data_IF_851385408991
#
_entry.id   IF_851385408991
#
_cell.length_a   1.000
_cell.length_b   1.000
_cell.length_c   1.000
_cell.angle_alpha   90.00
_cell.angle_beta   90.00
_cell.angle_gamma   90.00
#
_symmetry.space_group_name_H-M   'P 1'
#
loop_
_entity.id
_entity.type
_entity.pdbx_description
1 polymer ?
#
# COMPACT_ATOMS: atom_id res chain seq x y z
N UNK A 1 -6.07 -5.58 11.58
CA UNK A 1 -5.18 -5.89 10.35
C UNK A 1 -3.54 -5.74 10.36
N UNK A 2 -2.81 -6.71 10.51
CA UNK A 2 -1.44 -6.62 10.92
C UNK A 2 -0.57 -6.57 9.61
N UNK A 3 0.32 -5.70 9.23
CA UNK A 3 1.29 -5.54 8.87
C UNK A 3 2.82 -5.61 9.26
N UNK A 4 3.91 -6.32 9.00
CA UNK A 4 4.99 -6.47 9.36
C UNK A 4 5.76 -6.21 8.68
N UNK A 5 6.82 -5.00 8.95
CA UNK A 5 7.82 -5.07 7.49
C UNK A 5 9.14 -5.59 8.69
N UNK A 6 9.81 -5.87 7.45
CA UNK A 6 11.43 -6.21 8.19
C UNK A 6 12.36 -4.70 7.47
N UNK A 7 12.71 -3.83 8.89
CA UNK A 7 13.43 -3.51 9.07
C UNK A 7 14.81 -3.40 9.46
N UNK A 8 16.14 -3.89 8.76
CA UNK A 8 17.74 -3.67 8.77
C UNK A 8 17.94 -5.09 10.17
N UNK A 9 18.30 -6.27 9.68
CA UNK A 9 18.79 -7.14 10.34
C UNK A 9 18.70 -7.91 11.34
N UNK A 10 17.18 -7.60 11.64
CA UNK A 10 15.97 -8.31 12.12
C UNK A 10 15.73 -9.74 12.27
N UNK A 11 15.83 -11.33 12.65
CA UNK A 11 15.13 -12.27 12.22
C UNK A 11 14.13 -12.34 11.88
N UNK A 12 13.74 -12.43 10.52
CA UNK A 12 12.39 -12.24 9.96
C UNK A 12 11.29 -12.90 10.89
N UNK A 13 10.18 -12.37 10.84
CA UNK A 13 9.07 -12.87 11.65
C UNK A 13 8.57 -14.12 10.79
N UNK A 14 8.50 -13.52 9.32
CA UNK A 14 8.26 -14.53 8.29
C UNK A 14 9.18 -14.97 7.71
N UNK A 15 9.42 -16.67 7.41
CA UNK A 15 10.53 -16.98 6.63
C UNK A 15 10.62 -16.97 5.28
N UNK A 16 10.90 -15.78 4.62
CA UNK A 16 10.52 -15.83 2.96
C UNK A 16 11.54 -15.98 2.46
N UNK A 17 11.07 -17.54 1.25
CA UNK A 17 11.70 -18.02 0.49
C UNK A 17 13.05 -17.16 -0.97
N UNK A 18 14.44 -16.95 -0.32
CA UNK A 18 15.11 -16.25 -1.43
C UNK A 18 14.48 -15.86 -3.26
N UNK A 19 13.65 -17.24 -3.56
CA UNK A 19 12.88 -17.35 -4.71
C UNK A 19 11.52 -16.59 -4.93
N UNK A 20 10.66 -16.40 -3.30
CA UNK A 20 9.43 -14.96 -3.77
C UNK A 20 10.30 -13.73 -3.49
N UNK A 21 11.13 -13.48 -3.23
CA UNK A 21 12.03 -12.51 -2.61
C UNK A 21 12.25 -11.64 -3.78
N UNK A 22 12.96 -12.64 -5.00
CA UNK A 22 13.65 -11.84 -6.33
C UNK A 22 12.73 -12.14 -7.40
N UNK A 23 11.38 -12.57 -7.19
CA UNK A 23 9.71 -12.27 -7.73
C UNK A 23 9.58 -11.13 -7.16
N UNK A 24 8.78 -10.36 -5.93
CA UNK A 24 8.37 -9.43 -5.27
C UNK A 24 9.36 -8.23 -6.21
N UNK A 25 10.77 -8.52 -5.63
CA UNK A 25 11.71 -7.61 -6.32
C UNK A 25 11.37 -6.79 -7.54
N UNK A 26 11.15 -8.22 -8.62
CA UNK A 26 11.49 -8.07 -9.94
C UNK A 26 9.99 -7.17 -9.85
N UNK A 27 9.00 -7.87 -9.58
CA UNK A 27 8.03 -7.29 -9.97
C UNK A 27 7.37 -5.83 -9.24
N UNK A 28 8.25 -5.63 -8.13
CA UNK A 28 8.38 -4.05 -7.83
C UNK A 28 8.54 -2.92 -8.52
N UNK A 29 9.75 -3.18 -9.19
CA UNK A 29 10.30 -2.55 -9.83
C UNK A 29 9.82 -2.59 -11.28
N UNK A 30 9.34 -3.24 -12.00
CA UNK A 30 8.28 -3.29 -12.76
C UNK A 30 7.12 -2.11 -12.65
N UNK A 31 6.40 -2.15 -11.65
CA UNK A 31 5.35 -1.85 -11.14
C UNK A 31 5.85 0.12 -10.85
N UNK A 32 7.10 0.02 -10.36
CA UNK A 32 8.03 1.67 -10.42
C UNK A 32 7.85 1.93 -11.64
N UNK A 33 8.41 1.03 -12.48
CA UNK A 33 8.92 1.58 -13.74
C UNK A 33 7.75 2.25 -14.62
N UNK A 34 6.39 1.71 -14.52
CA UNK A 34 5.02 2.11 -14.60
C UNK A 34 4.54 3.20 -14.56
N UNK A 35 5.50 4.06 -13.13
CA UNK A 35 4.77 5.65 -12.67
C UNK A 35 6.15 6.58 -13.00
N UNK A 36 6.84 5.78 -13.53
CA UNK A 36 8.25 6.60 -13.92
C UNK A 36 9.25 6.55 -13.16
N UNK A 37 9.36 5.91 -12.16
CA UNK A 37 10.19 5.34 -11.32
C UNK A 37 12.02 5.62 -11.90
N UNK A 38 12.80 5.71 -11.52
CA UNK A 38 14.23 5.26 -12.09
C UNK A 38 14.70 4.31 -10.97
N UNK A 39 15.17 3.28 -11.70
CA UNK A 39 16.38 1.98 -10.90
C UNK A 39 17.55 3.09 -10.10
N UNK A 40 17.91 3.21 -8.83
CA UNK A 40 18.58 3.54 -8.19
C UNK A 40 18.31 4.63 -7.48
N UNK A 41 17.60 5.27 -6.60
CA UNK A 41 17.12 6.24 -5.97
C UNK A 41 15.41 5.08 -5.22
N UNK A 42 15.68 4.05 -4.67
CA UNK A 42 14.42 4.23 -4.52
C UNK A 42 14.90 2.75 -3.17
N UNK A 43 14.35 3.06 -1.81
CA UNK A 43 14.22 1.91 -0.42
C UNK A 43 13.25 1.39 -0.93
N UNK A 44 13.70 -0.06 -1.00
CA UNK A 44 12.83 -1.43 -0.74
C UNK A 44 12.93 -1.91 0.44
N UNK A 45 11.29 -2.35 0.70
CA UNK A 45 11.54 -2.99 1.68
C UNK A 45 10.81 -3.99 1.67
N UNK A 46 10.37 -5.52 3.13
CA UNK A 46 10.28 -6.26 2.54
C UNK A 46 9.39 -6.87 3.12
N UNK A 47 7.76 -7.12 3.65
CA UNK A 47 6.86 -7.63 4.79
C UNK A 47 6.08 -8.36 4.47
N UNK A 48 5.16 -8.62 5.47
CA UNK A 48 3.92 -9.51 4.98
C UNK A 48 2.42 -8.95 5.94
N UNK A 49 1.32 -8.99 4.69
CA UNK A 49 0.29 -8.65 6.08
C UNK A 49 -0.36 -10.08 6.40
N UNK A 50 -1.19 -10.15 7.31
CA UNK A 50 -1.52 -11.15 7.67
C UNK A 50 -3.44 -11.45 6.96
N UNK A 51 -3.42 -12.60 6.54
CA UNK A 51 -5.41 -12.61 6.20
C UNK A 51 -5.59 -12.83 7.41
N UNK A 52 -7.47 -12.60 7.56
CA UNK A 52 -7.66 -13.53 8.69
C UNK A 52 -7.86 -15.07 8.88
N UNK A 53 -7.25 -15.81 7.54
CA UNK A 53 -7.44 -17.18 8.29
C UNK A 53 -5.63 -17.42 8.30
N UNK A 54 -5.01 -16.02 8.90
CA UNK A 54 -3.74 -16.65 9.34
C UNK A 54 -2.66 -16.94 8.41
N UNK A 55 -2.97 -16.78 7.08
CA UNK A 55 -2.35 -16.90 5.98
C UNK A 55 -1.43 -15.68 5.38
N UNK A 56 -0.01 -15.41 5.61
CA UNK A 56 0.65 -14.24 5.26
C UNK A 56 0.58 -13.85 3.54
N UNK A 57 0.21 -12.70 3.41
CA UNK A 57 0.62 -12.08 1.92
C UNK A 57 1.86 -11.42 2.16
N UNK A 58 2.97 -11.88 1.36
CA UNK A 58 3.72 -11.45 1.03
C UNK A 58 4.55 -9.89 -0.19
N UNK A 59 4.91 -8.82 0.82
CA UNK A 59 4.95 -7.59 -0.03
C UNK A 59 5.80 -6.89 -0.29
N UNK A 60 6.50 -6.03 -1.65
CA UNK A 60 7.43 -5.73 -1.63
C UNK A 60 7.09 -4.38 -1.64
N UNK A 61 7.48 -3.30 -0.69
CA UNK A 61 7.09 -2.09 -0.55
C UNK A 61 8.19 -1.29 -1.41
N UNK A 62 8.00 -0.10 -1.37
CA UNK A 62 9.21 1.04 -2.40
C UNK A 62 8.61 2.39 -1.74
N UNK A 63 9.92 3.22 -1.32
CA UNK A 63 9.51 4.36 -1.42
C UNK A 63 11.25 5.25 -2.22
N UNK A 64 10.67 6.41 -2.94
CA UNK A 64 11.37 7.03 -3.00
C UNK A 64 11.74 8.29 -2.36
N UNK A 65 13.00 8.72 -2.54
CA UNK A 65 13.73 9.50 -1.78
C UNK A 65 12.33 11.43 -1.91
N UNK A 66 11.99 11.88 -0.71
CA UNK A 66 11.13 12.90 -0.98
C UNK A 66 11.91 14.10 -1.69
N UNK A 67 11.11 14.83 -2.69
CA UNK A 67 11.25 16.29 -3.69
C UNK A 67 10.72 17.04 -2.85
N UNK A 68 11.12 18.23 -2.06
CA UNK A 68 10.25 19.06 -1.61
C UNK A 68 8.91 18.75 -0.82
N UNK A 69 9.38 17.62 0.59
CA UNK A 69 8.50 17.07 1.08
C UNK A 69 7.50 16.32 0.81
N UNK A 70 7.58 16.02 -0.90
CA UNK A 70 6.84 15.19 -1.71
C UNK A 70 7.48 13.61 -1.37
N UNK A 71 6.99 12.62 -1.06
CA UNK A 71 7.28 11.47 -1.26
C UNK A 71 6.41 10.81 -1.88
N UNK A 72 6.88 9.51 -2.72
CA UNK A 72 6.09 8.97 -3.62
C UNK A 72 7.01 7.13 -3.20
N UNK A 73 5.77 6.55 -2.99
CA UNK A 73 5.98 4.96 -2.95
C UNK A 73 5.14 4.08 -3.68
N UNK A 74 5.31 2.53 -3.47
CA UNK A 74 4.39 2.26 -3.68
C UNK A 74 4.62 0.80 -3.34
N UNK A 75 3.50 -0.70 -3.48
CA UNK A 75 3.65 -1.45 -3.05
C UNK A 75 3.55 -2.59 -4.52
N UNK A 76 3.75 -3.77 -4.12
CA UNK A 76 3.76 -5.03 -5.21
C UNK A 76 3.55 -6.60 -3.82
N UNK A 77 2.56 -6.95 -4.34
CA UNK A 77 2.36 -8.75 -4.03
C UNK A 77 2.03 -9.53 -5.22
N UNK A 78 2.16 -10.88 -4.69
CA UNK A 78 2.02 -11.88 -6.18
C UNK A 78 0.85 -13.01 -5.68
N UNK A 79 -0.04 -13.55 -5.78
CA UNK A 79 -0.46 -14.73 -4.83
C UNK A 79 -0.75 -15.08 -6.03
N UNK A 80 -0.06 -16.10 -6.48
CA UNK A 80 -0.66 -17.14 -7.64
C UNK A 80 -0.70 -16.31 -9.13
N UNK A 81 -1.68 -16.19 -9.46
CA UNK A 81 -2.26 -15.68 -10.70
C UNK A 81 -2.80 -14.37 -10.71
N UNK A 82 -2.83 -13.86 -9.39
CA UNK A 82 -3.45 -12.75 -9.05
C UNK A 82 -1.54 -11.37 -8.41
N UNK A 83 -2.15 -10.62 -9.07
CA UNK A 83 -1.00 -9.16 -8.57
C UNK A 83 -1.44 -8.35 -7.64
N UNK A 84 -1.23 -7.78 -6.85
CA UNK A 84 -1.63 -6.70 -6.39
C UNK A 84 -0.58 -5.75 -5.76
N UNK A 85 -0.96 -4.31 -6.49
CA UNK A 85 0.06 -2.84 -6.80
C UNK A 85 -0.49 -2.02 -6.61
N UNK A 86 0.48 -0.97 -6.35
CA UNK A 86 -0.18 0.61 -6.22
C UNK A 86 0.82 1.25 -6.14
N UNK A 87 0.62 2.42 -5.95
CA UNK A 87 1.00 3.63 -5.89
C UNK A 87 0.47 4.48 -4.29
N UNK A 88 1.29 5.23 -3.64
CA UNK A 88 1.35 6.12 -2.74
C UNK A 88 1.68 7.52 -2.78
N UNK A 89 0.76 8.71 -3.17
CA UNK A 89 1.54 9.83 -3.36
C UNK A 89 0.96 10.52 -1.83
N UNK A 90 2.26 11.82 -1.73
CA UNK A 90 1.93 12.76 -0.78
C UNK A 90 1.66 14.13 -1.15
N UNK A 91 0.80 15.02 -0.84
CA UNK A 91 0.68 16.21 -0.58
C UNK A 91 1.46 16.99 0.56
N UNK A 92 2.61 17.49 0.79
CA UNK A 92 2.18 18.02 1.85
C UNK A 92 1.80 19.14 2.22
N UNK A 93 1.68 20.37 1.27
CA UNK A 93 0.77 21.19 1.42
C UNK A 93 -0.66 21.09 1.60
N UNK A 94 -1.01 20.27 0.89
CA UNK A 94 -2.47 19.75 1.10
C UNK A 94 -2.91 19.53 2.47
N UNK A 95 -1.91 18.80 3.24
CA UNK A 95 -2.03 17.53 3.81
C UNK A 95 -2.58 16.27 3.59
N UNK A 96 -2.35 16.20 2.21
CA UNK A 96 -3.41 14.97 1.93
C UNK A 96 -2.23 13.63 1.20
N UNK A 97 -2.70 12.52 1.11
CA UNK A 97 -2.02 11.28 0.73
C UNK A 97 -3.07 10.89 -0.05
N UNK A 98 -2.48 10.74 -1.36
CA UNK A 98 -2.96 9.90 -2.45
C UNK A 98 -2.74 8.49 -2.46
N UNK A 99 -3.58 7.28 -2.88
CA UNK A 99 -3.52 6.10 -2.92
C UNK A 99 -4.03 5.53 -4.43
N UNK A 100 -3.09 4.61 -5.19
CA UNK A 100 -4.25 3.89 -6.23
C UNK A 100 -4.04 2.84 -6.35
N UNK A 101 -4.62 1.70 -6.30
CA UNK A 101 -4.52 0.26 -6.07
C UNK A 101 -5.38 -0.96 -7.10
N UNK A 102 -4.60 -1.38 -7.83
CA UNK A 102 -5.39 -2.81 -8.68
C UNK A 102 -4.69 -3.82 -8.38
N UNK A 103 -6.11 -4.87 -8.38
CA UNK A 103 -5.78 -6.23 -8.83
C UNK A 103 -5.96 -6.50 -10.34
N UNK A 104 -4.54 -7.27 -10.54
CA UNK A 104 -4.76 -7.77 -11.78
C UNK A 104 -4.95 -9.19 -11.20
N UNK A 105 -5.47 -10.00 -12.91
CA UNK A 105 -5.85 -11.48 -12.88
C UNK A 105 -5.17 -12.25 -13.58
N UNK A 106 -4.26 -12.98 -13.96
CA UNK A 106 -4.21 -13.19 -15.63
C UNK A 106 -3.57 -12.21 -16.25
N UNK A 107 -2.84 -11.29 -15.75
CA UNK A 107 -2.42 -9.78 -16.44
C UNK A 107 -3.74 -8.70 -16.99
N UNK A 108 -4.81 -9.13 -16.57
CA UNK A 108 -5.94 -8.27 -16.83
C UNK A 108 -6.38 -7.63 -15.36
N UNK A 109 -6.55 -6.11 -15.35
CA UNK A 109 -6.92 -5.46 -14.29
C UNK A 109 -8.51 -5.71 -13.88
N UNK A 110 -8.80 -6.44 -12.96
CA UNK A 110 -10.16 -6.65 -12.68
C UNK A 110 -10.87 -5.82 -11.41
N UNK A 111 -10.05 -5.31 -10.51
CA UNK A 111 -10.44 -4.23 -9.49
C UNK A 111 -9.39 -3.31 -9.24
N UNK A 112 -10.13 -1.63 -9.63
CA UNK A 112 -9.37 -0.63 -9.66
C UNK A 112 -9.65 0.56 -8.79
N UNK A 113 -8.69 1.09 -7.65
CA UNK A 113 -9.56 1.80 -6.91
C UNK A 113 -8.58 2.84 -6.67
N UNK A 114 -8.74 4.38 -5.97
CA UNK A 114 -8.13 4.90 -5.62
C UNK A 114 -8.78 5.72 -4.65
N UNK A 115 -8.16 6.29 -3.03
CA UNK A 115 -8.39 7.38 -2.33
C UNK A 115 -7.72 7.77 -1.87
N UNK A 116 -8.30 9.33 -1.23
CA UNK A 116 -7.37 10.12 -0.70
C UNK A 116 -7.72 10.40 0.75
N UNK A 117 -6.85 10.40 1.76
CA UNK A 117 -6.61 10.83 3.04
C UNK A 117 -6.31 12.03 3.08
N UNK A 118 -6.61 12.77 4.02
CA UNK A 118 -6.04 14.08 4.49
C UNK A 118 -5.67 13.45 5.85
N UNK A 119 -4.59 13.90 6.46
CA UNK A 119 -4.16 14.17 7.66
C UNK A 119 -4.01 15.18 8.43
N UNK A 120 -3.60 14.96 9.70
CA UNK A 120 -3.44 16.54 10.44
C UNK A 120 -2.86 17.40 9.83
N UNK A 121 -2.24 18.54 10.26
CA UNK A 121 -1.46 19.57 9.53
C UNK A 121 -0.18 19.32 10.13
N UNK A 122 1.40 19.10 9.56
CA UNK A 122 2.60 19.13 9.93
C UNK A 122 2.52 20.03 11.53
N UNK A 123 3.20 19.42 12.44
CA UNK A 123 3.50 20.00 13.58
C UNK A 123 1.95 19.69 14.68
N UNK A 124 0.90 19.43 14.12
CA UNK A 124 -0.11 18.79 15.23
C UNK A 124 0.29 17.94 16.24
N UNK A 125 -0.40 17.57 17.51
CA UNK A 125 -0.12 17.50 18.63
C UNK A 125 -0.27 15.98 17.65
N UNK A 126 0.80 14.81 18.48
CA UNK A 126 0.72 12.98 18.35
C UNK A 126 -0.17 12.44 19.08
N UNK A 127 -1.13 13.19 19.62
CA UNK A 127 -2.30 12.63 20.13
C UNK A 127 -3.58 12.18 19.59
N UNK A 128 -4.04 13.23 19.04
CA UNK A 128 -4.73 13.40 17.75
C UNK A 128 -4.39 12.84 16.12
N UNK A 129 -4.25 11.98 16.14
CA UNK A 129 -3.36 11.52 14.50
C UNK A 129 -5.00 10.64 13.99
N UNK A 130 -5.58 11.54 13.37
CA UNK A 130 -6.89 11.08 12.84
C UNK A 130 -7.14 11.26 11.36
N UNK A 131 -6.60 10.04 10.31
CA UNK A 131 -7.25 10.28 9.26
C UNK A 131 -8.52 10.46 8.54
N UNK A 132 -8.70 11.45 7.52
CA UNK A 132 -10.41 11.73 6.55
C UNK A 132 -10.40 11.12 5.61
N UNK A 133 -11.14 10.01 4.94
CA UNK A 133 -11.41 9.60 3.45
C UNK A 133 -11.33 10.85 3.17
N UNK A 134 -11.22 12.09 2.13
CA UNK A 134 -11.79 13.43 1.23
C UNK A 134 -12.06 12.38 0.00
N UNK A 135 -11.49 11.84 -0.54
CA UNK A 135 -12.16 10.56 -1.68
C UNK A 135 -11.94 9.47 -2.11
N UNK A 136 -13.09 9.12 -2.72
CA UNK A 136 -12.61 7.56 -2.63
C UNK A 136 -13.24 7.51 -4.26
N UNK A 137 -12.69 6.68 -5.21
CA UNK A 137 -13.16 6.45 -6.49
C UNK A 137 -13.19 4.98 -6.99
N UNK A 138 -13.93 4.22 -7.14
CA UNK A 138 -14.21 2.28 -7.65
C UNK A 138 -13.79 2.75 -9.02
N UNK A 139 -12.63 2.56 -10.15
CA UNK A 139 -13.11 2.43 -11.43
C UNK A 139 -13.71 1.04 -12.04
N UNK A 140 -13.12 -0.05 -11.29
CA UNK A 140 -13.64 -1.55 -11.72
C UNK A 140 -13.86 -1.94 -10.12
N UNK A 141 -14.76 -2.57 -10.25
CA UNK A 141 -15.38 -3.51 -8.55
C UNK A 141 -14.69 -4.84 -8.83
N UNK A 142 -14.91 -5.13 -10.28
CA UNK A 142 -14.60 -6.92 -10.71
C UNK A 142 -15.73 -7.76 -10.31
N UNK A 143 -15.82 -8.79 -9.51
CA UNK A 143 -16.79 -9.52 -8.90
C UNK A 143 -16.71 -9.33 -7.34
N UNK A 144 -16.77 -7.92 -7.15
CA UNK A 144 -17.19 -7.73 -5.66
C UNK A 144 -18.14 -6.74 -6.35
N UNK A 145 -18.88 -6.65 -5.05
CA UNK A 145 -20.25 -5.45 -4.57
C UNK A 145 -19.40 -4.18 -4.29
N UNK A 146 -19.50 -2.93 -5.33
CA UNK A 146 -19.10 -1.74 -5.57
C UNK A 146 -19.18 -0.84 -3.60
N UNK A 147 -20.44 -1.19 -3.37
CA UNK A 147 -21.31 -0.60 -2.09
C UNK A 147 -20.17 -1.46 -0.96
N UNK A 148 -20.25 -2.52 -1.04
CA UNK A 148 -19.05 -2.94 0.00
C UNK A 148 -17.55 -2.90 -0.01
N UNK A 149 -17.27 -3.06 -1.25
CA UNK A 149 -15.97 -2.70 -1.94
C UNK A 149 -15.54 -0.80 -1.04
N UNK A 150 -16.34 0.15 -1.22
CA UNK A 150 -16.63 1.78 -0.14
C UNK A 150 -16.45 1.32 1.04
N UNK A 151 -17.25 0.46 1.44
CA UNK A 151 -17.51 0.22 2.92
C UNK A 151 -16.45 -0.19 3.34
N UNK A 152 -15.54 -0.98 2.97
CA UNK A 152 -14.22 -1.59 3.51
C UNK A 152 -13.62 -0.61 3.14
N UNK A 153 -12.63 0.11 1.92
CA UNK A 153 -11.79 1.32 1.85
C UNK A 153 -12.09 2.38 2.57
N UNK A 154 -13.65 2.62 2.97
CA UNK A 154 -13.78 3.82 3.80
C UNK A 154 -13.76 3.78 5.27
N UNK A 155 -13.78 2.44 5.74
CA UNK A 155 -13.31 1.73 7.32
C UNK A 155 -11.68 1.74 7.62
N UNK A 156 -11.40 1.17 6.65
CA UNK A 156 -10.08 0.70 6.97
C UNK A 156 -8.59 1.96 6.00
N UNK A 157 -9.63 2.42 5.27
CA UNK A 157 -8.28 3.06 4.94
C UNK A 157 -7.21 4.82 5.73
N UNK A 158 -8.52 5.02 6.59
CA UNK A 158 -8.40 6.21 7.49
C UNK A 158 -7.09 5.62 8.34
N UNK A 159 -6.56 4.41 8.08
CA UNK A 159 -5.97 3.61 9.83
C UNK A 159 -4.80 4.51 8.86
N UNK A 160 -4.33 4.65 7.63
CA UNK A 160 -2.53 4.74 7.06
C UNK A 160 -2.14 6.19 6.88
N UNK A 161 -2.93 7.09 7.95
CA UNK A 161 -2.25 8.48 8.11
C UNK A 161 -1.16 8.25 7.88
N UNK A 162 -0.04 8.91 7.70
CA UNK A 162 1.25 9.20 7.73
C UNK A 162 1.63 10.05 8.80
N UNK A 163 2.20 9.30 10.02
CA UNK A 163 1.86 10.17 11.23
C UNK A 163 3.27 10.44 11.93
N UNK A 164 4.50 10.79 11.69
CA UNK A 164 5.50 11.33 11.47
C UNK A 164 6.29 11.35 10.25
N UNK A 165 7.40 12.35 9.97
CA UNK A 165 8.47 12.34 9.01
C UNK A 165 9.22 10.72 9.39
N UNK A 166 9.77 10.46 7.92
CA UNK A 166 10.19 9.06 8.57
C UNK A 166 9.60 7.86 8.22
N UNK A 167 8.05 8.09 8.51
CA UNK A 167 7.16 6.62 8.61
C UNK A 167 6.74 6.49 6.93
N UNK A 168 7.36 6.79 6.20
CA UNK A 168 6.90 6.47 4.77
C UNK A 168 6.54 5.18 3.97
N UNK A 169 7.69 3.95 4.24
CA UNK A 169 7.22 2.91 4.19
C UNK A 169 6.67 2.00 5.13
N UNK A 170 6.24 2.27 6.23
CA UNK A 170 5.18 2.40 6.81
C UNK A 170 3.78 2.32 6.63
N UNK A 171 3.43 3.74 5.77
CA UNK A 171 2.71 4.18 5.44
C UNK A 171 2.13 3.35 4.04
N UNK A 172 3.09 3.28 3.12
CA UNK A 172 2.90 2.56 1.98
C UNK A 172 2.33 1.30 2.68
N UNK A 173 3.13 0.26 3.52
CA UNK A 173 2.53 -1.24 3.82
C UNK A 173 1.59 -1.30 4.69
N UNK A 174 0.58 -0.35 4.99
CA UNK A 174 -0.57 0.05 5.81
C UNK A 174 -1.77 0.20 4.24
N UNK A 175 -0.91 1.23 3.39
CA UNK A 175 -1.73 0.89 2.15
C UNK A 175 -2.26 0.12 1.78
N UNK A 176 -1.01 -0.79 1.04
CA UNK A 176 -0.98 -2.67 1.65
C UNK A 176 -1.44 -3.13 1.70
N UNK A 177 -1.60 -3.29 2.72
CA UNK A 177 -2.69 -4.02 3.71
C UNK A 177 -4.28 -3.78 3.52
N UNK A 178 -4.28 -2.32 3.63
CA UNK A 178 -5.78 -2.29 3.14
C UNK A 178 -5.82 -2.91 1.85
N UNK A 179 -5.39 -2.22 0.65
CA UNK A 179 -5.56 -2.62 -0.54
C UNK A 179 -5.90 -4.14 -0.83
N UNK A 180 -5.11 -5.03 0.20
CA UNK A 180 -4.87 -6.42 0.04
C UNK A 180 -6.19 -6.74 0.88
N UNK A 181 -6.72 -6.37 1.76
CA UNK A 181 -8.16 -6.97 2.56
C UNK A 181 -9.00 -6.46 1.67
N UNK A 182 -9.05 -5.07 1.06
CA UNK A 182 -10.65 -4.57 0.33
C UNK A 182 -11.06 -5.69 -0.78
N UNK A 183 -9.43 -4.99 -1.55
CA UNK A 183 -9.37 -5.52 -3.13
C UNK A 183 -9.13 -7.42 -3.10
N UNK A 184 -9.06 -7.85 -2.35
CA UNK A 184 -8.62 -9.04 -2.31
C UNK A 184 -10.17 -9.89 -2.20
N UNK A 185 -10.35 -9.35 -0.50
CA UNK A 185 -11.17 -10.26 -0.23
C UNK A 185 -12.74 -9.77 0.00
N UNK A 186 -13.21 -8.07 -0.25
CA UNK A 186 -14.09 -7.23 0.05
C UNK A 186 -15.37 -8.32 1.28
N UNK A 187 -14.30 -8.22 2.67
CA UNK A 187 -15.78 -8.63 3.92
C UNK A 187 -15.23 -7.71 4.73
N UNK A 188 -16.72 -7.27 4.69
CA UNK A 188 -16.54 -5.83 6.29
C UNK A 188 -17.46 -6.83 6.76
#
# INVERSE_FOLDING_TARGET
MSCYLQEGGLKAIFPVRPSQIDRLMKGAVAAAGQVGFQPGRIDHRFGAVMKPDGTPIYLATWVQSPVEDRWTGGFYTEMGHTVLHGTVTTDPRAGTMETSAKLDIGGSTVVEASWTIRGPAAGSDPMNVAGMMVRLTITNAGPHDADCLKSCLTLHAPECVPLVAGSESRTVACAAAVAASCLVNCRC
#
